data_IF_853317676171
#
_entry.id   IF_853317676171
#
_cell.length_a   1.000
_cell.length_b   1.000
_cell.length_c   1.000
_cell.angle_alpha   90.00
_cell.angle_beta   90.00
_cell.angle_gamma   90.00
#
_symmetry.space_group_name_H-M   'P 1'
#
loop_
_entity.id
_entity.type
_entity.pdbx_description
1 polymer ?
#
# COMPACT_ATOMS: atom_id res chain seq x y z
N UNK A 1 -5.37 -13.25 23.46
CA UNK A 1 -6.65 -12.80 24.04
C UNK A 1 -6.08 -11.12 23.84
N UNK A 2 -6.53 -10.39 22.79
CA UNK A 2 -5.95 -8.90 23.13
C UNK A 2 -7.17 -8.02 23.22
N UNK A 3 -6.71 -7.22 23.80
CA UNK A 3 -7.95 -6.05 24.46
C UNK A 3 -7.52 -4.45 23.21
N UNK A 4 -8.48 -3.90 22.46
CA UNK A 4 -8.32 -2.79 21.47
C UNK A 4 -9.63 -2.44 22.51
N UNK A 5 -8.69 -1.03 22.60
CA UNK A 5 -9.50 0.58 23.52
C UNK A 5 -8.68 1.65 22.97
N UNK A 6 -9.69 2.79 22.81
CA UNK A 6 -9.36 3.53 22.39
C UNK A 6 -8.58 4.37 23.50
N UNK A 7 -7.92 5.62 23.51
CA UNK A 7 -7.07 6.28 25.10
C UNK A 7 -6.50 7.45 24.63
N UNK A 8 -6.35 8.57 25.40
CA UNK A 8 -6.37 10.31 25.24
C UNK A 8 -5.23 9.74 25.94
N UNK A 9 -4.01 10.80 25.45
CA UNK A 9 -2.89 10.93 25.72
C UNK A 9 -3.16 12.77 26.55
N UNK A 10 -2.20 11.92 27.60
CA UNK A 10 -2.50 13.06 29.04
C UNK A 10 -1.47 13.85 29.17
N UNK A 11 -0.46 13.46 28.60
CA UNK A 11 0.84 13.86 28.96
C UNK A 11 1.68 13.32 27.83
N UNK A 12 3.05 13.76 27.20
CA UNK A 12 4.16 13.50 26.66
C UNK A 12 5.31 14.22 26.09
N UNK A 13 6.50 13.81 26.72
CA UNK A 13 7.79 14.23 27.32
C UNK A 13 9.11 14.44 25.91
N UNK A 14 8.28 13.33 24.56
CA UNK A 14 9.37 12.57 23.88
C UNK A 14 9.46 11.64 24.08
N UNK A 15 9.76 10.78 24.81
CA UNK A 15 10.63 9.79 25.41
C UNK A 15 9.32 8.68 26.21
N UNK A 16 8.18 9.28 27.21
CA UNK A 16 7.35 8.77 27.64
C UNK A 16 5.93 9.75 27.90
N UNK A 17 4.91 8.45 27.27
CA UNK A 17 3.14 8.51 27.17
C UNK A 17 3.06 8.18 28.32
N UNK A 18 1.21 9.45 28.74
CA UNK A 18 0.66 8.77 29.49
C UNK A 18 -0.87 8.96 29.05
N UNK A 19 -1.01 8.07 28.93
CA UNK A 19 -2.47 7.59 28.37
C UNK A 19 -3.75 7.03 29.22
N UNK A 20 -5.29 7.95 29.06
CA UNK A 20 -6.38 7.38 29.54
C UNK A 20 -6.66 6.51 28.86
N UNK A 21 -7.10 5.17 28.69
CA UNK A 21 -8.24 4.15 28.18
C UNK A 21 -9.63 4.95 28.31
N UNK A 22 -10.57 5.27 27.64
CA UNK A 22 -11.99 5.47 27.06
C UNK A 22 -12.58 4.40 27.74
N UNK A 23 -12.08 3.10 27.93
CA UNK A 23 -12.92 1.71 28.37
C UNK A 23 -12.05 1.20 29.42
N UNK A 24 -12.65 0.50 30.70
CA UNK A 24 -12.03 -0.17 31.16
C UNK A 24 -10.43 -1.04 31.04
N UNK A 25 -9.41 -0.97 31.48
CA UNK A 25 -8.76 -2.40 30.90
C UNK A 25 -9.76 -3.38 31.67
N UNK A 26 -9.40 -4.75 30.62
CA UNK A 26 -10.20 -5.95 31.02
C UNK A 26 -9.26 -6.56 32.42
N UNK A 27 -9.99 -7.34 33.36
CA UNK A 27 -9.63 -8.00 34.38
C UNK A 27 -8.44 -9.06 34.36
N UNK A 28 -8.87 -9.55 33.59
CA UNK A 28 -8.13 -10.57 32.51
C UNK A 28 -6.45 -10.18 32.70
N UNK A 29 -6.86 -9.26 31.80
CA UNK A 29 -5.35 -8.34 31.20
C UNK A 29 -4.58 -7.56 32.49
N UNK A 30 -5.35 -7.26 33.23
CA UNK A 30 -4.75 -6.69 34.88
C UNK A 30 -4.39 -7.94 35.57
N UNK A 31 -5.15 -9.31 35.81
CA UNK A 31 -4.69 -10.31 35.81
C UNK A 31 -3.21 -10.67 35.52
N UNK A 32 -3.00 -10.98 34.02
CA UNK A 32 -1.72 -11.59 33.46
C UNK A 32 -1.02 -10.51 33.12
N UNK A 33 -0.76 -9.38 33.74
CA UNK A 33 0.09 -8.08 33.89
C UNK A 33 1.06 -7.96 32.95
N UNK A 34 0.24 -7.54 32.33
CA UNK A 34 0.61 -7.50 30.06
C UNK A 34 1.55 -5.95 30.57
N UNK A 35 2.46 -6.16 30.02
CA UNK A 35 3.48 -4.63 30.10
C UNK A 35 3.78 -4.36 28.84
N UNK A 36 3.24 -4.81 27.40
CA UNK A 36 3.20 -4.52 25.91
C UNK A 36 1.87 -4.41 25.33
N UNK A 37 2.31 -3.20 24.96
CA UNK A 37 1.04 -2.54 24.46
C UNK A 37 1.58 -1.99 22.81
N UNK A 38 0.64 -2.62 22.17
CA UNK A 38 0.62 -1.70 20.54
C UNK A 38 -0.22 -0.48 20.83
N UNK A 39 0.80 0.94 20.62
CA UNK A 39 -0.09 2.03 20.39
C UNK A 39 -0.28 2.77 18.62
N UNK A 40 -1.75 2.99 18.49
CA UNK A 40 -1.84 3.65 17.07
C UNK A 40 -1.85 4.65 17.30
N UNK A 41 -0.98 5.95 17.28
CA UNK A 41 -1.51 7.51 17.26
C UNK A 41 -2.45 7.85 16.34
N UNK A 42 -3.48 8.27 16.07
CA UNK A 42 -4.29 9.08 15.01
C UNK A 42 -4.19 10.62 15.40
N UNK A 43 -4.30 10.96 14.21
CA UNK A 43 -4.00 12.65 14.25
C UNK A 43 -5.57 13.10 14.47
N UNK A 44 -6.69 12.55 14.63
CA UNK A 44 -7.75 12.77 14.87
C UNK A 44 -8.59 13.87 13.77
N UNK A 45 -7.76 13.53 12.28
CA UNK A 45 -8.58 13.88 11.87
C UNK A 45 -9.48 12.77 10.65
N UNK A 46 -10.90 12.91 10.23
CA UNK A 46 -12.20 12.29 10.03
C UNK A 46 -11.68 12.08 8.27
N UNK A 47 -12.30 11.33 7.74
CA UNK A 47 -12.07 10.82 6.40
C UNK A 47 -12.85 11.88 5.41
N UNK A 48 -12.71 12.62 4.76
CA UNK A 48 -12.51 13.54 3.97
C UNK A 48 -13.95 13.38 2.90
N UNK A 49 -14.45 13.90 2.71
CA UNK A 49 -15.83 14.28 1.39
C UNK A 49 -15.23 13.70 0.00
N UNK A 50 -13.47 13.51 -0.27
CA UNK A 50 -13.26 13.22 -1.99
C UNK A 50 -12.52 11.79 -1.50
N UNK A 51 -12.18 11.53 -0.24
CA UNK A 51 -11.62 10.47 -0.14
C UNK A 51 -12.96 8.94 0.13
N UNK A 52 -13.97 9.63 0.67
CA UNK A 52 -15.30 9.09 0.31
C UNK A 52 -15.50 8.80 -0.77
N UNK A 53 -15.46 10.31 -1.86
CA UNK A 53 -16.30 9.90 -3.15
C UNK A 53 -15.31 8.82 -3.97
N UNK A 54 -14.09 9.29 -3.57
CA UNK A 54 -13.05 7.96 -4.34
C UNK A 54 -13.23 6.53 -4.35
N UNK A 55 -13.48 6.33 -3.02
CA UNK A 55 -13.84 5.27 -2.42
C UNK A 55 -15.22 4.46 -3.00
N UNK A 56 -15.92 5.34 -2.80
CA UNK A 56 -17.82 4.69 -3.46
C UNK A 56 -17.55 4.84 -5.31
N UNK A 57 -16.68 5.42 -5.56
CA UNK A 57 -16.08 5.57 -7.27
C UNK A 57 -15.68 4.30 -7.34
N UNK A 58 -14.76 3.77 -6.61
CA UNK A 58 -14.19 2.74 -6.98
C UNK A 58 -14.91 1.45 -6.90
N UNK A 59 -15.71 1.60 -5.76
CA UNK A 59 -16.80 0.63 -5.43
C UNK A 59 -17.87 0.55 -6.51
N UNK A 60 -18.35 1.71 -7.07
CA UNK A 60 -18.94 1.13 -8.17
C UNK A 60 -18.46 0.66 -9.51
N UNK A 61 -17.62 0.94 -10.07
CA UNK A 61 -16.79 0.66 -10.98
C UNK A 61 -16.75 -1.42 -10.74
N UNK A 62 -16.37 -1.98 -9.27
CA UNK A 62 -16.03 -2.87 -9.01
C UNK A 62 -17.63 -3.71 -9.57
N UNK A 63 -18.79 -2.98 -8.97
CA UNK A 63 -19.99 -3.62 -8.87
C UNK A 63 -20.45 -3.63 -10.30
N UNK A 64 -20.54 -2.39 -11.30
CA UNK A 64 -20.77 -2.83 -12.36
C UNK A 64 -19.99 -4.01 -12.81
N UNK A 65 -19.00 -3.92 -13.18
CA UNK A 65 -17.85 -5.28 -13.54
C UNK A 65 -18.29 -6.61 -12.90
N UNK A 66 -18.81 -6.71 -11.58
CA UNK A 66 -19.10 -7.93 -11.27
C UNK A 66 -20.26 -8.55 -10.94
N UNK A 67 -21.51 -7.79 -11.35
CA UNK A 67 -22.86 -7.26 -10.85
C UNK A 67 -23.53 -7.61 -9.90
N UNK A 68 -22.59 -6.81 -8.72
CA UNK A 68 -22.81 -7.05 -7.49
C UNK A 68 -23.83 -5.88 -7.05
N UNK A 69 -24.75 -5.94 -5.99
CA UNK A 69 -24.67 -4.57 -5.69
C UNK A 69 -23.71 -3.71 -4.49
N UNK A 70 -23.33 -2.58 -4.81
CA UNK A 70 -22.58 -1.45 -4.53
C UNK A 70 -22.54 -1.77 -2.85
N UNK A 71 -23.64 -1.60 -2.58
CA UNK A 71 -23.57 -1.19 -0.64
C UNK A 71 -23.07 -2.94 -0.64
N UNK A 72 -23.25 -3.84 -1.05
CA UNK A 72 -22.60 -5.25 -0.46
C UNK A 72 -21.57 -5.55 -0.32
N UNK A 73 -21.12 -4.81 -1.70
CA UNK A 73 -19.46 -4.82 -1.97
C UNK A 73 -18.81 -3.55 -1.06
N UNK A 74 -19.20 -2.64 -0.87
CA UNK A 74 -18.86 -1.53 0.45
C UNK A 74 -18.39 -2.45 1.75
N UNK A 75 -19.89 -3.23 2.07
CA UNK A 75 -19.62 -3.91 3.82
C UNK A 75 -18.77 -5.33 3.45
N UNK A 76 -18.66 -5.61 2.48
CA UNK A 76 -17.69 -7.15 2.02
C UNK A 76 -16.51 -6.45 2.24
N UNK A 77 -15.68 -5.49 1.43
CA UNK A 77 -14.79 -4.81 1.27
C UNK A 77 -14.28 -3.60 2.69
N UNK A 78 -15.38 -3.78 3.34
CA UNK A 78 -14.58 -2.80 4.85
C UNK A 78 -14.59 -4.00 6.19
N UNK A 79 -15.82 -4.97 5.55
CA UNK A 79 -15.14 -5.95 6.36
C UNK A 79 -14.09 -6.62 6.45
N UNK A 80 -13.46 -7.27 5.17
CA UNK A 80 -12.14 -7.74 5.21
C UNK A 80 -10.88 -6.89 5.08
N UNK A 81 -10.96 -5.40 4.69
CA UNK A 81 -9.68 -4.37 5.11
C UNK A 81 -9.61 -4.52 6.63
N UNK A 82 -11.16 -4.51 7.70
CA UNK A 82 -10.81 -4.46 9.07
C UNK A 82 -10.39 -5.83 9.59
N UNK A 83 -10.24 -7.11 9.30
CA UNK A 83 -9.99 -8.18 9.23
C UNK A 83 -8.45 -8.03 9.53
N UNK A 84 -7.92 -7.85 7.65
CA UNK A 84 -6.73 -8.13 7.28
C UNK A 84 -5.87 -6.99 8.38
N UNK A 85 -6.59 -5.92 8.83
CA UNK A 85 -5.66 -4.78 9.11
C UNK A 85 -5.99 -5.22 10.72
N UNK A 86 -6.46 -6.01 11.68
CA UNK A 86 -6.84 -5.64 12.72
C UNK A 86 -7.48 -4.22 13.28
N UNK A 87 -8.59 -4.21 12.37
CA UNK A 87 -9.08 -2.97 12.53
C UNK A 87 -10.97 -3.10 13.39
N UNK A 88 -11.72 -2.24 14.12
CA UNK A 88 -12.59 -1.93 14.34
C UNK A 88 -13.80 -1.85 13.14
N UNK A 89 -14.71 -2.12 13.07
CA UNK A 89 -15.47 -1.94 11.96
C UNK A 89 -15.90 -0.39 12.01
N UNK A 90 -15.52 0.30 10.86
CA UNK A 90 -15.48 2.07 10.48
C UNK A 90 -16.84 1.96 10.03
N UNK A 91 -17.38 3.06 9.70
CA UNK A 91 -18.27 3.63 8.82
C UNK A 91 -17.85 5.04 7.87
N UNK A 92 -18.39 4.99 6.55
CA UNK A 92 -17.64 6.23 5.44
C UNK A 92 -18.87 7.38 5.43
N UNK A 93 -19.97 6.88 6.67
CA UNK A 93 -20.97 8.08 6.41
C UNK A 93 -20.58 9.04 7.66
N UNK A 94 -20.15 10.17 7.60
CA UNK A 94 -20.06 11.36 8.64
C UNK A 94 -21.55 11.53 9.56
N UNK A 95 -22.59 10.76 9.53
CA UNK A 95 -23.93 11.00 10.71
C UNK A 95 -23.06 9.64 11.40
N UNK A 96 -22.32 8.87 11.64
CA UNK A 96 -21.94 7.86 12.24
C UNK A 96 -20.66 8.01 13.14
N UNK A 97 -20.40 7.89 14.36
CA UNK A 97 -19.62 7.85 15.42
C UNK A 97 -18.44 7.23 15.34
N UNK A 98 -18.70 5.93 14.46
CA UNK A 98 -17.76 5.30 13.59
C UNK A 98 -16.87 5.53 12.21
N UNK A 99 -16.88 6.80 12.07
CA UNK A 99 -16.19 7.03 11.01
C UNK A 99 -15.08 6.91 10.91
N UNK A 100 -14.55 6.57 9.47
CA UNK A 100 -13.27 5.80 9.69
C UNK A 100 -12.32 7.58 9.54
N UNK A 101 -11.23 7.61 10.08
CA UNK A 101 -9.89 8.36 10.38
C UNK A 101 -9.29 8.53 8.42
N UNK A 102 -8.72 9.48 8.42
CA UNK A 102 -8.18 9.72 7.47
C UNK A 102 -7.31 8.46 6.57
N UNK A 103 -6.22 7.96 7.61
CA UNK A 103 -5.32 7.20 7.47
C UNK A 103 -6.02 5.79 7.51
N UNK A 104 -7.20 5.33 7.75
CA UNK A 104 -7.78 4.52 7.42
C UNK A 104 -8.52 4.44 5.66
N UNK A 105 -8.94 5.42 5.91
CA UNK A 105 -9.85 5.68 4.47
C UNK A 105 -8.36 5.84 3.49
N UNK A 106 -7.54 6.54 3.66
CA UNK A 106 -6.17 6.19 2.71
C UNK A 106 -5.75 4.47 2.26
N UNK A 107 -5.68 3.79 3.40
CA UNK A 107 -5.60 2.74 3.07
C UNK A 107 -6.54 1.87 2.63
N UNK A 108 -7.61 2.27 3.41
CA UNK A 108 -8.61 1.48 2.22
C UNK A 108 -8.53 1.76 0.46
N UNK A 109 -8.34 3.06 0.31
CA UNK A 109 -8.61 3.51 -1.20
C UNK A 109 -7.12 2.43 -1.37
N UNK A 110 -5.85 2.39 -1.23
CA UNK A 110 -4.86 1.32 -1.55
C UNK A 110 -5.70 0.48 -1.63
N UNK A 111 -6.01 -0.47 -0.93
CA UNK A 111 -6.68 -1.80 -0.51
C UNK A 111 -7.77 -1.77 -1.60
N UNK A 112 -8.70 -0.98 -2.35
CA UNK A 112 -9.46 -1.05 -3.41
C UNK A 112 -8.45 -1.06 -4.92
N UNK A 113 -7.86 -0.53 -4.96
CA UNK A 113 -7.24 -0.22 -6.10
C UNK A 113 -6.66 -1.36 -6.13
N UNK A 114 -5.38 -1.84 -4.79
CA UNK A 114 -4.83 -3.38 -5.53
C UNK A 114 -6.15 -4.62 -5.59
N UNK A 115 -6.96 -4.97 -5.25
CA UNK A 115 -8.02 -5.45 -5.71
C UNK A 115 -8.49 -5.27 -7.03
N UNK A 116 -8.73 -3.99 -7.54
CA UNK A 116 -9.06 -3.60 -9.34
C UNK A 116 -7.92 -4.26 -10.00
N UNK A 117 -6.56 -3.67 -9.30
CA UNK A 117 -5.15 -4.45 -10.16
C UNK A 117 -5.31 -6.08 -10.68
N UNK A 118 -5.60 -6.68 -9.12
CA UNK A 118 -5.36 -8.19 -9.42
C UNK A 118 -6.86 -8.90 -10.13
N UNK A 119 -7.50 -8.00 -10.19
CA UNK A 119 -8.69 -8.46 -10.95
C UNK A 119 -8.96 -8.48 -12.45
N UNK A 120 -8.32 -7.63 -12.89
CA UNK A 120 -8.45 -6.19 -13.79
C UNK A 120 -9.95 -5.81 -14.06
N UNK A 121 -10.40 -4.96 -13.38
CA UNK A 121 -11.60 -4.36 -12.85
C UNK A 121 -11.40 -3.41 -14.28
N UNK A 122 -11.82 -2.90 -14.93
CA UNK A 122 -11.75 -1.43 -15.75
C UNK A 122 -12.62 -0.71 -15.25
N UNK A 123 -11.53 0.61 -14.81
CA UNK A 123 -12.26 1.92 -14.52
C UNK A 123 -12.23 3.02 -15.27
N UNK A 124 -12.94 4.03 -15.05
CA UNK A 124 -13.41 4.96 -15.98
C UNK A 124 -12.27 6.10 -15.59
N UNK A 125 -11.93 5.78 -14.80
CA UNK A 125 -10.37 7.38 -14.07
C UNK A 125 -9.30 6.36 -13.91
N UNK A 126 -8.37 6.57 -13.95
CA UNK A 126 -7.05 6.54 -13.81
C UNK A 126 -6.69 6.01 -12.26
N UNK A 127 -6.23 5.09 -11.55
CA UNK A 127 -5.98 4.95 -10.48
C UNK A 127 -4.36 6.11 -9.83
N UNK A 128 -3.96 6.70 -10.58
CA UNK A 128 -2.59 7.61 -10.53
C UNK A 128 -3.88 8.82 -9.61
N UNK A 129 -5.12 9.20 -10.18
CA UNK A 129 -5.74 10.40 -9.78
C UNK A 129 -6.36 9.71 -8.39
N UNK A 130 -6.42 8.30 -8.18
CA UNK A 130 -7.55 8.30 -7.10
C UNK A 130 -6.53 7.81 -5.84
N UNK A 131 -5.39 7.08 -5.95
CA UNK A 131 -4.48 6.81 -4.78
C UNK A 131 -4.00 7.78 -3.98
N UNK A 132 -3.74 8.29 -2.72
CA UNK A 132 -3.15 9.22 -1.87
C UNK A 132 -2.07 8.65 -1.37
N UNK A 133 -1.15 7.33 -1.85
CA UNK A 133 -0.08 7.10 -1.72
C UNK A 133 0.67 7.05 -3.14
N UNK A 134 1.14 7.60 -3.31
CA UNK A 134 1.44 7.63 -4.98
C UNK A 134 2.51 6.84 -4.75
N UNK A 135 3.62 6.24 -3.57
CA UNK A 135 4.91 5.26 -3.73
C UNK A 135 4.45 4.11 -3.51
N UNK A 136 3.46 3.82 -2.80
CA UNK A 136 2.73 2.20 -2.69
C UNK A 136 1.63 2.18 -3.93
N UNK A 137 1.61 2.83 -4.65
CA UNK A 137 0.64 3.03 -5.98
C UNK A 137 1.62 2.57 -7.07
N UNK A 138 2.50 2.93 -7.47
CA UNK A 138 3.85 2.76 -8.05
C UNK A 138 4.51 1.59 -7.62
N UNK A 139 4.43 1.32 -6.72
CA UNK A 139 5.02 -0.23 -6.41
C UNK A 139 3.77 -1.28 -7.08
N UNK A 140 2.67 -0.88 -6.52
CA UNK A 140 1.39 -2.02 -7.15
C UNK A 140 1.88 -2.29 -8.60
N UNK A 141 1.82 -0.98 -9.39
CA UNK A 141 2.16 -0.86 -10.95
C UNK A 141 3.47 -2.10 -11.52
N UNK A 142 4.49 -1.70 -10.54
CA UNK A 142 5.42 -2.88 -11.02
C UNK A 142 5.09 -3.82 -10.47
N UNK A 143 4.21 -4.17 -9.61
CA UNK A 143 3.95 -5.44 -8.90
C UNK A 143 2.36 -6.41 -10.22
N UNK A 144 1.84 -6.05 -10.43
CA UNK A 144 0.51 -6.05 -11.55
C UNK A 144 1.04 -5.79 -13.10
N UNK A 145 2.14 -5.39 -13.32
CA UNK A 145 2.41 -4.66 -14.63
C UNK A 145 1.57 -3.95 -14.93
N UNK A 146 1.07 -2.59 -14.81
CA UNK A 146 0.31 -1.89 -15.10
C UNK A 146 0.86 -0.82 -15.15
N UNK A 147 0.50 0.12 -16.12
CA UNK A 147 1.03 1.18 -16.39
C UNK A 147 0.62 2.69 -15.25
N UNK A 148 1.97 3.43 -14.81
CA UNK A 148 1.59 4.07 -13.68
C UNK A 148 0.40 5.40 -14.12
N UNK A 149 0.34 5.35 -15.53
CA UNK A 149 -0.67 6.66 -16.02
C UNK A 149 -1.43 6.61 -16.42
N UNK A 150 -1.74 5.04 -17.15
CA UNK A 150 -3.14 4.39 -17.79
C UNK A 150 -4.17 3.80 -17.20
N UNK A 151 -3.11 3.09 -16.52
CA UNK A 151 -3.34 1.20 -15.88
C UNK A 151 -3.40 -0.12 -16.95
N UNK A 152 -2.98 0.67 -18.12
CA UNK A 152 -3.16 -0.52 -19.53
C UNK A 152 -1.81 -1.36 -18.44
N UNK A 153 -1.68 -2.68 -19.41
CA UNK A 153 -0.35 -3.28 -19.50
C UNK A 153 0.78 -2.68 -19.43
N UNK A 154 1.92 -3.21 -19.06
CA UNK A 154 2.91 -2.20 -18.68
C UNK A 154 4.04 -2.95 -18.57
N UNK A 155 5.23 -3.04 -18.85
CA UNK A 155 6.80 -3.19 -18.99
C UNK A 155 7.37 -2.16 -17.94
N UNK A 156 8.23 -2.92 -17.46
CA UNK A 156 9.74 -2.18 -16.83
C UNK A 156 10.24 -1.51 -17.45
N UNK A 157 10.10 0.15 -17.03
CA UNK A 157 10.98 0.95 -17.71
C UNK A 157 12.14 1.60 -16.71
N UNK A 158 13.08 1.28 -16.88
CA UNK A 158 14.19 1.51 -16.14
C UNK A 158 14.72 3.14 -15.82
N UNK A 159 15.19 3.66 -15.18
CA UNK A 159 15.40 5.18 -14.95
C UNK A 159 16.16 5.30 -14.73
N UNK A 160 17.55 4.09 -14.22
CA UNK A 160 19.14 4.50 -14.37
C UNK A 160 19.52 3.45 -15.63
N UNK A 161 20.43 3.96 -16.01
CA UNK A 161 21.55 3.73 -17.05
C UNK A 161 21.82 2.31 -16.79
N UNK A 162 21.38 1.06 -18.27
CA UNK A 162 21.49 -0.40 -17.87
C UNK A 162 22.72 -0.23 -18.85
N UNK A 163 23.50 0.84 -18.73
CA UNK A 163 24.70 0.19 -20.08
C UNK A 163 24.63 -0.54 -21.08
N UNK A 164 25.16 0.32 -21.87
CA UNK A 164 25.55 -0.59 -23.44
C UNK A 164 26.19 -1.78 -23.51
N UNK A 165 25.55 -2.57 -24.17
CA UNK A 165 26.24 -3.68 -24.55
C UNK A 165 26.22 -4.92 -23.15
N UNK A 166 25.68 -4.89 -22.34
CA UNK A 166 25.55 -5.93 -21.49
C UNK A 166 24.30 -6.85 -21.32
N UNK A 167 24.43 -7.98 -21.83
CA UNK A 167 23.38 -8.97 -21.61
C UNK A 167 22.28 -8.67 -20.44
N UNK A 168 21.13 -8.00 -20.47
CA UNK A 168 20.33 -7.86 -19.77
C UNK A 168 19.96 -8.69 -18.85
N UNK A 169 20.18 -10.25 -19.03
CA UNK A 169 19.99 -11.34 -18.40
C UNK A 169 21.14 -11.50 -16.89
N UNK A 170 22.61 -10.81 -17.60
CA UNK A 170 23.63 -10.38 -16.73
C UNK A 170 23.73 -9.38 -15.46
N UNK A 171 22.62 -8.36 -15.60
CA UNK A 171 22.44 -7.08 -14.97
C UNK A 171 21.55 -7.55 -13.59
N UNK A 172 22.20 -7.06 -12.57
CA UNK A 172 21.79 -7.28 -11.18
C UNK A 172 20.25 -5.94 -10.87
N UNK A 173 19.11 -6.28 -11.02
CA UNK A 173 18.60 -5.21 -11.11
C UNK A 173 17.79 -4.54 -9.86
N UNK A 174 18.29 -5.31 -8.60
CA UNK A 174 18.20 -5.22 -7.02
C UNK A 174 18.57 -3.75 -6.91
N UNK A 175 18.33 -3.08 -6.33
CA UNK A 175 18.92 -1.15 -5.49
C UNK A 175 18.33 -0.10 -7.26
N UNK A 176 18.16 -0.72 -8.41
CA UNK A 176 17.67 0.39 -9.54
C UNK A 176 16.53 0.93 -9.42
N UNK A 177 16.05 2.26 -10.17
CA UNK A 177 15.33 2.96 -9.93
C UNK A 177 14.21 2.33 -11.26
N UNK A 178 13.15 1.92 -11.36
CA UNK A 178 12.21 1.69 -12.34
C UNK A 178 10.78 2.49 -12.10
N UNK A 179 10.02 2.53 -13.16
CA UNK A 179 8.73 2.57 -13.27
C UNK A 179 8.20 1.65 -14.28
N UNK A 180 6.65 1.70 -13.96
CA UNK A 180 5.98 0.84 -14.99
C UNK A 180 5.51 1.26 -16.05
N UNK A 181 5.38 1.48 -17.81
CA UNK A 181 4.83 2.17 -18.26
C UNK A 181 4.40 1.34 -19.79
N UNK A 182 3.31 1.54 -19.76
CA UNK A 182 3.16 0.92 -21.30
C UNK A 182 3.65 1.17 -22.39
N UNK A 183 3.90 0.93 -23.71
CA UNK A 183 4.17 1.26 -24.89
C UNK A 183 3.84 2.51 -24.90
N UNK A 184 2.78 3.17 -25.37
CA UNK A 184 2.88 4.25 -25.13
C UNK A 184 3.44 5.45 -24.59
N UNK A 185 3.55 5.04 -23.34
CA UNK A 185 4.13 5.99 -22.12
C UNK A 185 5.60 5.98 -22.06
N UNK A 186 6.47 4.57 -22.27
CA UNK A 186 7.51 4.58 -22.44
C UNK A 186 8.31 4.93 -23.61
N UNK A 187 7.58 5.31 -25.29
CA UNK A 187 8.16 5.74 -26.00
C UNK A 187 7.99 7.48 -25.56
N UNK A 188 6.99 7.84 -25.07
CA UNK A 188 7.32 9.54 -24.50
C UNK A 188 7.65 9.65 -23.55
N UNK A 189 8.20 8.77 -22.76
CA UNK A 189 9.23 9.21 -21.81
C UNK A 189 10.59 9.09 -22.33
N UNK A 190 11.12 8.53 -23.37
CA UNK A 190 12.31 8.83 -23.87
C UNK A 190 11.84 9.92 -25.41
N UNK A 191 10.86 10.26 -25.72
CA UNK A 191 11.18 11.51 -26.51
C UNK A 191 10.82 12.77 -25.66
N UNK A 192 10.18 12.69 -24.69
CA UNK A 192 10.86 14.21 -23.84
C UNK A 192 11.47 14.19 -22.91
N UNK A 193 11.83 12.84 -22.49
CA UNK A 193 13.03 12.94 -21.40
C UNK A 193 12.68 12.57 -20.38
N UNK A 194 13.16 11.53 -19.46
CA UNK A 194 12.70 10.94 -18.17
C UNK A 194 12.37 11.89 -17.22
N UNK A 195 13.05 13.00 -16.92
CA UNK A 195 12.76 13.94 -15.72
C UNK A 195 11.60 15.05 -15.55
N UNK A 196 11.39 15.43 -17.62
CA UNK A 196 10.32 15.99 -17.88
C UNK A 196 9.11 15.03 -17.45
N UNK A 197 9.09 14.07 -17.90
CA UNK A 197 8.04 12.98 -18.05
C UNK A 197 7.31 12.55 -16.97
N UNK A 198 8.35 12.46 -15.41
CA UNK A 198 8.40 12.48 -14.00
C UNK A 198 7.77 13.90 -13.74
N UNK A 199 7.89 15.10 -14.14
CA UNK A 199 7.38 16.02 -13.68
C UNK A 199 6.07 15.97 -13.91
N UNK A 200 5.80 15.71 -15.33
CA UNK A 200 4.55 16.41 -16.29
C UNK A 200 3.63 15.27 -15.48
N UNK A 201 3.58 14.24 -15.04
CA UNK A 201 2.71 13.00 -14.20
C UNK A 201 2.40 12.96 -12.66
N UNK A 202 3.32 13.68 -11.99
CA UNK A 202 3.97 13.87 -10.76
C UNK A 202 4.09 12.61 -10.38
N UNK A 203 4.81 11.74 -11.12
CA UNK A 203 5.46 10.48 -10.42
C UNK A 203 6.55 10.64 -9.85
N UNK A 204 6.76 8.99 -9.79
CA UNK A 204 9.15 8.88 -9.80
C UNK A 204 8.81 7.84 -9.78
N UNK A 205 10.26 6.96 -9.71
CA UNK A 205 10.34 5.51 -9.94
C UNK A 205 10.69 5.05 -8.30
N UNK A 206 10.84 3.79 -8.24
CA UNK A 206 10.73 2.89 -7.56
C UNK A 206 11.69 2.07 -6.98
N UNK A 207 12.76 1.82 -6.48
CA UNK A 207 13.85 1.31 -5.85
C UNK A 207 12.86 -0.51 -6.54
N UNK A 208 14.09 -0.73 -7.24
CA UNK A 208 13.52 -2.33 -7.16
C UNK A 208 14.32 -3.20 -6.37
N UNK A 209 13.46 -4.06 -5.36
CA UNK A 209 13.83 -4.69 -4.12
C UNK A 209 14.13 -6.37 -5.21
N UNK A 210 14.38 -7.22 -4.56
CA UNK A 210 14.61 -8.55 -4.48
C UNK A 210 13.44 -9.64 -5.03
N UNK A 211 11.75 -9.15 -4.21
CA UNK A 211 10.48 -9.33 -4.27
C UNK A 211 10.40 -9.14 -5.77
N UNK A 212 10.27 -7.64 -6.13
CA UNK A 212 9.75 -7.13 -7.36
C UNK A 212 10.69 -7.58 -8.97
N UNK A 213 11.91 -7.83 -8.37
CA UNK A 213 13.35 -8.72 -9.40
C UNK A 213 12.90 -10.10 -9.95
N UNK A 214 11.76 -10.52 -8.60
CA UNK A 214 11.80 -12.18 -8.73
C UNK A 214 10.53 -12.25 -9.68
N UNK A 215 9.68 -11.58 -8.93
CA UNK A 215 8.03 -11.54 -9.88
C UNK A 215 7.96 -11.21 -11.51
N UNK A 216 8.86 -10.11 -11.73
CA UNK A 216 8.87 -9.85 -12.84
C UNK A 216 9.62 -10.05 -13.73
N UNK A 217 10.71 -11.06 -12.96
CA UNK A 217 11.44 -12.13 -13.87
C UNK A 217 12.93 -11.07 -15.00
N UNK A 218 13.11 -10.23 -13.62
CA UNK A 218 14.22 -9.76 -14.01
C UNK A 218 15.66 -10.07 -13.63
N UNK A 219 16.92 -10.27 -14.85
CA UNK A 219 17.73 -10.79 -14.97
C UNK A 219 17.73 -12.45 -14.33
N UNK A 220 18.96 -13.18 -13.52
CA UNK A 220 19.51 -14.48 -13.27
C UNK A 220 18.26 -15.05 -11.72
N UNK A 221 17.68 -15.52 -12.25
CA UNK A 221 16.23 -16.24 -10.95
C UNK A 221 17.27 -16.51 -10.32
N UNK A 222 18.43 -17.25 -10.38
CA UNK A 222 19.15 -17.98 -8.85
C UNK A 222 19.76 -17.06 -8.34
N UNK A 223 20.02 -15.36 -8.71
CA UNK A 223 20.84 -14.46 -7.83
C UNK A 223 19.83 -14.30 -6.96
N UNK A 224 18.53 -13.81 -7.75
CA UNK A 224 17.20 -13.38 -6.75
C UNK A 224 16.69 -14.13 -5.76
N UNK A 225 16.81 -15.92 -6.14
CA UNK A 225 16.29 -16.71 -5.35
C UNK A 225 17.26 -17.00 -3.72
N UNK A 226 18.63 -16.07 -4.26
CA UNK A 226 19.34 -16.37 -2.52
C UNK A 226 19.38 -14.66 -2.41
N UNK A 227 19.19 -13.99 -2.76
CA UNK A 227 18.81 -12.19 -2.43
C UNK A 227 17.86 -12.10 -1.06
N UNK A 228 16.42 -12.58 -2.03
CA UNK A 228 15.55 -12.81 -1.60
C UNK A 228 14.97 -13.44 -0.17
N UNK A 229 15.29 -15.05 -0.42
CA UNK A 229 15.87 -15.93 0.80
C UNK A 229 16.90 -15.30 2.18
N UNK A 230 17.73 -14.43 1.78
CA UNK A 230 18.52 -13.44 2.24
C UNK A 230 18.20 -11.79 3.00
N UNK A 231 16.63 -11.73 2.32
CA UNK A 231 16.21 -10.59 2.51
C UNK A 231 15.28 -10.64 3.82
N UNK A 232 14.33 -12.23 3.60
CA UNK A 232 13.58 -12.79 4.51
C UNK A 232 13.96 -13.11 6.28
N UNK A 233 15.53 -13.51 5.85
CA UNK A 233 16.39 -14.02 6.99
C UNK A 233 16.37 -12.48 7.28
N UNK A 234 16.99 -11.75 7.02
CA UNK A 234 17.24 -10.82 7.76
C UNK A 234 15.94 -10.13 8.11
N UNK A 235 14.43 -9.99 7.96
CA UNK A 235 13.44 -9.38 8.00
C UNK A 235 12.88 -10.26 9.10
N UNK A 236 13.59 -11.52 9.42
CA UNK A 236 13.23 -12.08 11.01
C UNK A 236 14.06 -11.71 11.87
N UNK A 237 15.20 -10.88 11.66
CA UNK A 237 15.73 -10.07 13.12
C UNK A 237 15.04 -9.72 13.62
N UNK A 238 14.58 -9.78 14.81
CA UNK A 238 14.00 -8.84 15.55
C UNK A 238 14.33 -7.15 16.03
N UNK A 239 15.48 -6.77 15.14
CA UNK A 239 15.46 -5.33 15.06
C UNK A 239 15.36 -4.52 14.11
N UNK A 240 15.19 -5.93 12.41
CA UNK A 240 14.62 -5.45 11.41
C UNK A 240 12.98 -5.18 11.61
N UNK A 241 12.02 -6.20 12.35
CA UNK A 241 11.08 -6.09 12.71
C UNK A 241 10.30 -4.66 13.49
N UNK A 242 11.41 -4.68 13.99
CA UNK A 242 10.75 -3.15 14.98
C UNK A 242 10.75 -2.13 14.16
N UNK A 243 12.42 -2.03 12.68
CA UNK A 243 12.02 -1.12 12.11
C UNK A 243 10.96 -0.58 10.55
N UNK A 244 10.40 -2.23 10.24
CA UNK A 244 10.15 -2.18 8.96
C UNK A 244 9.11 -3.21 8.96
N UNK A 245 8.94 -3.54 10.31
CA UNK A 245 7.51 -4.49 10.95
C UNK A 245 6.38 -5.19 10.43
N UNK A 246 5.97 -3.51 10.03
CA UNK A 246 4.33 -3.45 9.35
C UNK A 246 4.24 -3.31 8.07
N UNK A 247 5.30 -3.35 7.31
CA UNK A 247 5.64 -3.27 5.80
C UNK A 247 5.22 -4.35 5.02
N UNK A 248 5.92 -5.42 5.01
CA UNK A 248 6.05 -6.84 5.13
C UNK A 248 5.60 -8.47 5.33
N UNK A 249 5.04 -8.02 6.96
CA UNK A 249 4.09 -8.77 7.00
C UNK A 249 2.40 -8.75 6.30
N UNK A 250 2.22 -7.53 5.89
CA UNK A 250 1.05 -7.17 4.95
C UNK A 250 1.44 -7.86 3.49
N UNK A 251 2.36 -8.56 3.31
CA UNK A 251 2.65 -8.83 1.84
C UNK A 251 2.84 -10.63 2.11
N UNK A 252 3.34 -11.10 2.91
CA UNK A 252 2.98 -12.79 3.35
C UNK A 252 2.29 -13.52 3.03
#
# INVERSE_FOLDING_TARGET
MSQITTAKIVEYDGCNMLIIPQEPISREMIRKQVKNVELRLCDGRECTSEQRRKIFAIIGEIADWSGHDSEDLRKYFTSNYCMDNDLEYFSLSPKKTNLADMETATGFISYLIKFCFEWNVPTLDTMLNRTEEVGKYLYMCLEHRKCAICNDKAEVHHLDAVGMGRDRNDIIHVGMNAIALCRKHHIQAHNIGKNEFLKQYHVYGIILDSYLCKILNLGRKAVYNELFERDKQFLQLEEVRELYGKTLERWG
#
